data_IF_045985277955
#
_entry.id   IF_045985277955
#
_cell.length_a   1.000
_cell.length_b   1.000
_cell.length_c   1.000
_cell.angle_alpha   90.00
_cell.angle_beta   90.00
_cell.angle_gamma   90.00
#
_symmetry.space_group_name_H-M   'P 1'
#
loop_
_entity.id
_entity.type
_entity.pdbx_description
1 polymer ?
#
# COMPACT_ATOMS: atom_id res chain seq x y z
N UNK A 1 1.35 12.99 15.34
CA UNK A 1 1.69 12.63 13.93
C UNK A 1 2.26 11.34 13.71
N UNK A 2 1.82 10.54 13.39
CA UNK A 2 1.95 9.31 13.20
C UNK A 2 2.49 8.38 11.76
N UNK A 3 3.76 8.09 10.92
CA UNK A 3 3.89 7.28 9.83
C UNK A 3 3.83 5.76 9.80
N UNK A 4 3.18 4.91 9.17
CA UNK A 4 3.84 4.20 9.00
C UNK A 4 4.19 3.73 7.43
N UNK A 5 5.78 3.30 7.61
CA UNK A 5 5.84 2.83 6.56
C UNK A 5 6.55 1.44 6.21
N UNK A 6 5.57 1.07 4.83
CA UNK A 6 5.44 -0.15 4.22
C UNK A 6 6.75 0.10 2.97
N UNK A 7 7.89 -0.73 3.42
CA UNK A 7 8.82 -1.40 2.58
C UNK A 7 8.28 -2.80 1.41
N UNK A 8 8.45 -2.34 0.01
CA UNK A 8 7.79 -3.07 -0.59
C UNK A 8 8.55 -4.29 -0.90
N UNK A 9 9.98 -5.00 -0.81
CA UNK A 9 10.59 -5.54 -1.15
C UNK A 9 10.75 -6.17 0.11
N UNK A 10 10.66 -5.99 1.36
CA UNK A 10 10.34 -6.91 2.56
C UNK A 10 9.14 -7.08 2.43
N UNK A 11 8.02 -7.03 2.01
CA UNK A 11 6.87 -6.88 1.53
C UNK A 11 7.20 -8.81 0.82
N UNK A 12 7.77 -8.24 -0.57
CA UNK A 12 7.75 -9.23 -1.71
C UNK A 12 8.55 -10.30 -0.81
N UNK A 13 9.72 -10.42 -0.35
CA UNK A 13 10.08 -11.24 0.72
C UNK A 13 9.04 -12.06 1.78
N UNK A 14 8.06 -11.43 2.38
CA UNK A 14 7.20 -11.88 2.99
C UNK A 14 6.74 -13.07 2.40
N UNK A 15 6.03 -12.24 1.22
CA UNK A 15 5.06 -13.59 0.50
C UNK A 15 5.47 -14.34 -0.32
N UNK A 16 6.91 -14.49 -0.91
CA UNK A 16 7.86 -15.55 -1.34
C UNK A 16 8.15 -16.56 -0.02
N UNK A 17 8.26 -16.18 1.17
CA UNK A 17 9.15 -17.53 2.21
C UNK A 17 8.45 -17.28 3.38
N UNK A 18 7.29 -16.69 3.62
CA UNK A 18 6.72 -16.76 4.39
C UNK A 18 5.87 -18.45 4.76
N UNK A 19 5.71 -18.46 6.01
CA UNK A 19 4.87 -19.84 6.41
C UNK A 19 3.37 -19.26 6.18
N UNK A 20 2.51 -20.61 5.62
CA UNK A 20 1.13 -20.33 5.46
C UNK A 20 0.19 -19.54 6.00
N UNK A 21 0.62 -20.08 7.35
CA UNK A 21 -0.07 -19.53 8.49
C UNK A 21 -0.35 -18.12 8.50
N UNK A 22 0.77 -17.19 8.35
CA UNK A 22 0.94 -16.11 8.90
C UNK A 22 -0.03 -14.71 7.64
N UNK A 23 -0.46 -15.82 6.23
CA UNK A 23 -1.59 -14.62 5.54
C UNK A 23 -3.19 -14.95 6.00
N UNK A 24 -2.96 -15.69 7.28
CA UNK A 24 -4.53 -16.43 7.24
C UNK A 24 -4.65 -15.23 8.41
N UNK A 25 -3.81 -14.69 9.33
CA UNK A 25 -4.31 -13.44 10.37
C UNK A 25 -3.64 -11.88 10.22
N UNK A 26 -4.69 -11.31 10.28
CA UNK A 26 -3.98 -10.04 10.96
C UNK A 26 -3.40 -9.73 11.58
N UNK A 27 -2.15 -9.11 11.94
CA UNK A 27 -1.49 -9.05 13.70
C UNK A 27 -2.57 -8.09 14.70
N UNK A 28 -2.76 -8.14 15.41
CA UNK A 28 -3.84 -7.65 16.46
C UNK A 28 -3.19 -6.08 16.63
N UNK A 29 -2.00 -6.01 17.27
CA UNK A 29 -1.50 -4.81 17.18
C UNK A 29 -1.49 -3.56 15.98
N UNK A 30 -1.45 -4.36 14.33
CA UNK A 30 -1.25 -3.84 14.04
C UNK A 30 -3.10 -2.88 13.92
N UNK A 31 -4.15 -3.64 13.79
CA UNK A 31 -5.75 -3.34 13.86
C UNK A 31 -5.64 -2.66 14.98
N UNK A 32 -5.39 -3.00 16.36
CA UNK A 32 -5.45 -1.92 16.90
C UNK A 32 -4.80 -0.69 17.24
N UNK A 33 -3.49 -0.47 16.19
CA UNK A 33 -3.22 0.69 15.41
C UNK A 33 -3.95 1.60 14.87
N UNK A 34 -4.35 1.14 13.95
CA UNK A 34 -6.06 1.23 12.87
C UNK A 34 -6.93 2.17 13.92
N UNK A 35 -7.21 1.32 14.26
CA UNK A 35 -8.72 1.43 15.37
C UNK A 35 -8.58 2.64 16.44
N UNK A 36 -8.24 2.80 16.94
CA UNK A 36 -7.34 3.32 18.31
C UNK A 36 -7.53 4.95 17.88
N UNK A 37 -6.86 5.39 16.54
CA UNK A 37 -6.58 6.17 15.74
C UNK A 37 -7.96 6.91 14.93
N UNK A 38 -9.07 5.80 14.55
CA UNK A 38 -10.08 6.07 13.62
C UNK A 38 -10.87 6.41 15.22
N UNK A 39 -10.61 5.63 16.32
CA UNK A 39 -11.81 6.44 17.99
C UNK A 39 -11.13 7.84 17.96
N UNK A 40 -9.97 7.90 17.77
CA UNK A 40 -9.50 9.96 18.22
C UNK A 40 -9.64 10.49 16.99
N UNK A 41 -10.59 10.38 16.13
CA UNK A 41 -10.69 11.39 15.23
C UNK A 41 -9.64 11.59 14.12
N UNK A 42 -8.70 10.71 14.15
CA UNK A 42 -7.33 11.34 13.08
C UNK A 42 -7.48 11.48 12.08
N UNK A 43 -6.87 11.77 10.93
CA UNK A 43 -6.80 12.32 9.59
C UNK A 43 -5.90 11.42 9.01
N UNK A 44 -6.06 10.71 7.65
CA UNK A 44 -5.47 9.74 7.27
C UNK A 44 -4.78 9.98 5.93
N UNK A 45 -3.51 9.70 5.89
CA UNK A 45 -2.87 10.13 4.47
C UNK A 45 -2.36 9.00 3.84
N UNK A 46 -2.75 8.70 2.93
CA UNK A 46 -2.14 7.34 2.47
C UNK A 46 -1.39 7.15 1.14
N UNK A 47 0.02 7.23 1.08
CA UNK A 47 0.51 7.48 -0.09
C UNK A 47 1.37 6.67 -1.03
N UNK A 48 0.69 6.19 -2.42
CA UNK A 48 0.90 5.02 -2.80
C UNK A 48 2.01 5.49 -4.19
N UNK A 49 3.18 4.55 -4.02
CA UNK A 49 4.26 4.23 -4.40
C UNK A 49 4.47 2.79 -4.70
N UNK A 50 4.60 2.00 -4.95
CA UNK A 50 4.41 0.41 -5.28
C UNK A 50 4.27 0.49 -6.62
N UNK A 51 5.21 -0.54 -6.92
CA UNK A 51 6.18 -1.48 -8.31
C UNK A 51 4.70 -2.20 -8.71
N UNK A 52 4.09 -1.97 -9.51
CA UNK A 52 2.91 -2.73 -9.97
C UNK A 52 3.16 -4.35 -10.29
N UNK A 53 4.61 -4.63 -10.91
CA UNK A 53 5.03 -5.85 -11.00
C UNK A 53 5.49 -6.69 -10.05
N UNK A 54 5.83 -6.00 -8.33
CA UNK A 54 6.24 -6.47 -7.41
C UNK A 54 5.87 -7.91 -7.13
N UNK A 55 4.43 -7.56 -7.42
CA UNK A 55 3.91 -9.45 -7.04
C UNK A 55 3.99 -10.52 -7.45
N UNK A 56 4.55 -10.18 -8.93
CA UNK A 56 4.63 -11.24 -9.98
C UNK A 56 4.64 -12.62 -9.58
N UNK A 57 5.69 -12.70 -9.10
CA UNK A 57 6.35 -14.37 -8.54
C UNK A 57 5.72 -14.93 -7.02
N UNK A 58 4.43 -13.79 -6.73
CA UNK A 58 4.14 -14.20 -5.36
C UNK A 58 3.07 -14.79 -6.06
N UNK A 59 2.76 -15.99 -5.09
CA UNK A 59 1.41 -16.80 -5.20
C UNK A 59 0.32 -16.44 -5.09
N UNK A 60 -0.81 -16.12 -5.86
CA UNK A 60 -1.87 -15.32 -6.01
C UNK A 60 -2.89 -15.94 -4.53
N UNK A 61 -2.74 -16.86 -4.42
CA UNK A 61 -3.67 -17.50 -2.81
C UNK A 61 -2.95 -16.95 -1.79
N UNK A 62 -1.88 -16.84 -1.54
CA UNK A 62 -1.12 -15.86 -0.40
C UNK A 62 -1.57 -14.61 -0.25
N UNK A 63 -1.91 -13.83 -1.74
CA UNK A 63 -2.11 -12.72 -1.35
C UNK A 63 -3.94 -12.48 -1.38
N UNK A 64 -4.41 -13.77 -1.76
CA UNK A 64 -5.93 -13.19 -1.80
C UNK A 64 -6.14 -13.60 -0.15
N UNK A 65 -5.76 -14.59 0.52
CA UNK A 65 -5.20 -14.59 1.95
C UNK A 65 -5.31 -13.66 2.79
N UNK A 66 -3.86 -13.21 2.57
CA UNK A 66 -3.75 -11.77 3.29
C UNK A 66 -4.50 -10.59 3.20
N UNK A 67 -5.13 -10.29 1.87
CA UNK A 67 -6.20 -9.46 1.76
C UNK A 67 -7.69 -9.54 1.94
N UNK A 68 -8.11 -10.89 2.48
CA UNK A 68 -8.94 -11.30 3.10
C UNK A 68 -9.48 -10.94 4.60
N UNK A 69 -8.08 -11.64 5.24
CA UNK A 69 -7.26 -11.01 6.51
C UNK A 69 -7.36 -9.79 7.08
N UNK A 70 -6.62 -8.93 6.31
CA UNK A 70 -6.60 -7.85 6.31
C UNK A 70 -8.37 -6.88 6.46
N UNK A 71 -8.72 -7.18 5.30
CA UNK A 71 -9.85 -6.85 5.12
C UNK A 71 -10.74 -6.88 6.03
N UNK A 72 -11.16 -8.36 6.66
CA UNK A 72 -12.10 -8.61 7.55
C UNK A 72 -11.70 -7.78 9.29
N UNK A 73 -10.36 -7.93 9.40
CA UNK A 73 -9.75 -7.03 10.60
C UNK A 73 -9.82 -5.51 10.47
N UNK A 74 -9.72 -5.05 9.39
CA UNK A 74 -10.20 -3.56 9.37
C UNK A 74 -11.31 -3.19 8.47
N UNK A 75 -12.48 -3.77 8.58
CA UNK A 75 -13.60 -3.59 8.52
C UNK A 75 -14.07 -2.47 8.90
N UNK A 76 -14.05 -2.20 10.22
CA UNK A 76 -14.55 -0.65 10.80
C UNK A 76 -13.88 0.37 10.54
N UNK A 77 -12.95 0.08 10.00
CA UNK A 77 -11.23 1.28 9.83
C UNK A 77 -12.19 2.16 8.65
N UNK A 78 -12.44 0.50 7.41
CA UNK A 78 -12.88 1.06 6.14
C UNK A 78 -14.06 1.98 6.15
N UNK A 79 -14.95 1.33 6.97
CA UNK A 79 -16.15 1.85 7.25
C UNK A 79 -16.67 3.51 7.55
N UNK A 80 -15.72 3.82 7.93
CA UNK A 80 -15.26 4.92 9.04
C UNK A 80 -14.74 5.68 7.89
N UNK A 81 -13.74 5.58 7.21
CA UNK A 81 -13.25 6.49 6.01
C UNK A 81 -14.58 6.58 4.69
N UNK A 82 -15.05 5.46 4.49
CA UNK A 82 -16.32 5.84 3.04
C UNK A 82 -17.18 6.76 3.61
N UNK A 83 -17.58 6.56 4.87
CA UNK A 83 -18.74 7.03 5.49
C UNK A 83 -17.98 8.77 5.76
N UNK A 84 -16.72 9.00 5.60
CA UNK A 84 -16.36 10.07 5.55
C UNK A 84 -16.46 10.87 7.23
N UNK A 85 -16.56 9.61 8.55
CA UNK A 85 -16.39 10.33 9.37
C UNK A 85 -14.85 10.48 9.65
N UNK A 86 -14.20 9.93 9.59
CA UNK A 86 -12.60 10.17 9.73
C UNK A 86 -12.20 11.10 7.97
N UNK A 87 -11.64 12.55 7.93
CA UNK A 87 -10.99 12.37 7.26
C UNK A 87 -9.63 11.71 6.59
N UNK A 88 -9.53 11.76 5.07
CA UNK A 88 -8.78 10.98 4.15
C UNK A 88 -8.22 11.18 2.93
N UNK A 89 -7.12 11.34 2.43
CA UNK A 89 -6.70 11.53 1.37
C UNK A 89 -5.52 10.29 0.68
N UNK A 90 -6.09 9.46 -0.74
CA UNK A 90 -5.05 9.06 -1.00
C UNK A 90 -4.09 9.82 -2.14
N UNK A 91 -2.63 9.66 -2.07
CA UNK A 91 -2.01 10.36 -3.31
C UNK A 91 -1.33 9.06 -3.90
N UNK A 92 -0.83 9.39 -5.16
CA UNK A 92 -0.18 8.17 -5.59
C UNK A 92 1.51 9.11 -5.95
N UNK A 93 2.86 8.92 -5.97
CA UNK A 93 3.81 9.37 -5.89
C UNK A 93 4.18 8.33 -7.31
N UNK A 94 4.85 8.97 -8.28
CA UNK A 94 4.75 8.19 -9.62
C UNK A 94 6.51 7.57 -9.54
N UNK A 95 6.43 6.08 -9.99
CA UNK A 95 7.95 5.54 -9.26
C UNK A 95 8.79 5.45 -10.57
N UNK A 96 9.99 5.05 -10.35
CA UNK A 96 10.58 4.82 -11.79
C UNK A 96 10.10 3.07 -12.70
N UNK A 97 10.20 2.85 -11.68
CA UNK A 97 9.37 1.30 -12.18
C UNK A 97 8.19 1.64 -12.96
N UNK A 98 7.41 2.29 -11.89
CA UNK A 98 5.71 2.53 -12.98
C UNK A 98 5.84 3.36 -14.02
N UNK A 99 6.75 4.21 -14.10
CA UNK A 99 7.09 5.10 -15.36
C UNK A 99 7.61 5.10 -16.39
N UNK A 100 8.80 3.50 -16.53
CA UNK A 100 9.01 2.68 -17.29
C UNK A 100 8.13 1.64 -17.95
N UNK A 101 6.73 1.51 -17.07
CA UNK A 101 5.69 0.76 -17.60
C UNK A 101 4.81 1.95 -18.58
N UNK A 102 4.19 2.68 -17.77
CA UNK A 102 3.37 3.53 -18.71
C UNK A 102 3.87 4.11 -20.12
N UNK A 103 5.57 4.37 -20.06
CA UNK A 103 5.74 4.72 -20.87
C UNK A 103 6.96 3.81 -21.53
N UNK A 104 6.89 2.75 -21.48
CA UNK A 104 7.48 1.81 -22.25
C UNK A 104 8.01 1.78 -23.49
N UNK A 105 7.16 3.23 -24.10
CA UNK A 105 7.73 3.33 -25.65
C UNK A 105 8.86 4.56 -25.74
N UNK A 106 9.30 5.16 -24.79
CA UNK A 106 10.09 6.54 -24.61
C UNK A 106 11.67 5.75 -24.19
N UNK A 107 12.46 6.78 -24.64
CA UNK A 107 13.77 6.38 -23.86
C UNK A 107 14.07 7.47 -22.63
N UNK A 108 14.35 6.82 -21.58
CA UNK A 108 14.63 7.17 -20.30
C UNK A 108 14.75 8.21 -20.02
N UNK A 109 15.27 9.02 -21.15
CA UNK A 109 15.64 10.47 -20.83
C UNK A 109 14.57 11.29 -21.09
N UNK A 110 13.41 10.86 -21.87
CA UNK A 110 12.50 11.60 -22.68
C UNK A 110 11.29 11.01 -21.02
N UNK A 111 11.21 10.20 -20.35
CA UNK A 111 10.08 9.80 -19.18
C UNK A 111 10.35 11.32 -18.17
N UNK A 112 8.68 11.96 -18.25
CA UNK A 112 8.78 13.15 -17.67
C UNK A 112 9.35 12.88 -16.32
N UNK A 113 9.32 11.78 -15.87
CA UNK A 113 10.09 11.80 -14.25
C UNK A 113 11.09 11.87 -13.65
N UNK A 114 11.99 12.41 -14.50
CA UNK A 114 13.50 11.99 -14.74
C UNK A 114 14.09 13.85 -15.05
N UNK A 115 12.72 14.75 -15.48
CA UNK A 115 12.61 16.29 -15.61
C UNK A 115 12.78 16.53 -14.05
N UNK A 116 14.37 16.36 -13.88
CA UNK A 116 14.72 17.46 -12.10
C UNK A 116 12.93 17.73 -11.22
N UNK A 117 13.36 16.55 -10.52
CA UNK A 117 12.66 16.87 -8.84
C UNK A 117 11.83 17.56 -8.54
N UNK A 118 10.16 17.48 -9.76
CA UNK A 118 9.33 18.29 -10.01
C UNK A 118 8.39 17.25 -10.16
N UNK A 119 7.91 16.49 -8.58
CA UNK A 119 6.56 15.80 -8.45
C UNK A 119 5.51 16.54 -8.69
N UNK A 120 5.12 17.02 -9.79
CA UNK A 120 3.67 18.02 -10.11
C UNK A 120 2.28 17.08 -10.19
N UNK A 121 1.94 17.32 -8.82
CA UNK A 121 0.68 17.17 -8.60
C UNK A 121 -0.50 17.33 -9.66
#
# INVERSE_FOLDING_TARGET
MVISWKDELFSKIRYIHGPEEIFEEFPEWQKEFYLSHVHQGAAFLIISASDPELTKDVKPERLAKARKASSTALEEYREKLMSNENAWCVISIPTEAWAKKVFAGLKEEEIPIFEKGNFAF
#
